data_IF_359353580062
#
_entry.id   IF_359353580062
#
_cell.length_a   1.000
_cell.length_b   1.000
_cell.length_c   1.000
_cell.angle_alpha   90.00
_cell.angle_beta   90.00
_cell.angle_gamma   90.00
#
_symmetry.space_group_name_H-M   'P 1'
#
loop_
_entity.id
_entity.type
_entity.pdbx_description
1 polymer ?
#
# COMPACT_ATOMS: atom_id res chain seq x y z
N UNK A 1 26.51 -10.08 -1.88
CA UNK A 1 25.62 -9.21 -0.29
C UNK A 1 25.83 -8.12 -0.47
N UNK A 2 24.60 -7.99 -0.16
CA UNK A 2 23.53 -6.50 0.13
C UNK A 2 23.93 -5.30 0.58
N UNK A 3 24.68 -5.66 1.74
CA UNK A 3 25.21 -4.85 2.68
C UNK A 3 27.12 -4.75 3.03
N UNK A 4 27.53 -5.18 1.14
CA UNK A 4 28.48 -4.80 0.29
C UNK A 4 30.46 -4.87 1.54
N UNK A 5 29.99 -5.65 2.64
CA UNK A 5 30.63 -6.61 3.00
C UNK A 5 31.55 -5.46 4.22
N UNK A 6 31.56 -4.04 4.33
CA UNK A 6 31.99 -2.88 4.93
C UNK A 6 31.03 -2.66 5.86
N UNK A 7 31.74 -2.10 7.29
CA UNK A 7 30.83 -1.70 7.96
C UNK A 7 30.45 -0.57 7.82
N UNK A 8 31.05 0.36 6.75
CA UNK A 8 29.93 2.03 6.87
C UNK A 8 28.77 0.79 6.03
N UNK A 9 28.76 0.39 5.01
CA UNK A 9 27.53 0.19 4.31
C UNK A 9 26.77 -0.86 5.05
N UNK A 10 27.16 -1.66 5.36
CA UNK A 10 26.21 -2.04 6.78
C UNK A 10 25.41 -1.00 7.70
N UNK A 11 25.74 -0.16 8.31
CA UNK A 11 25.35 0.78 8.80
C UNK A 11 24.49 1.73 8.38
N UNK A 12 24.84 2.15 7.05
CA UNK A 12 23.96 3.08 6.06
C UNK A 12 22.57 2.20 5.40
N UNK A 13 22.73 1.21 5.65
CA UNK A 13 21.96 -0.29 4.97
C UNK A 13 20.73 -0.15 6.26
N UNK A 14 21.43 -0.47 7.14
CA UNK A 14 20.48 -0.71 8.29
C UNK A 14 20.01 0.53 9.37
N UNK A 15 20.55 1.70 9.11
CA UNK A 15 20.02 3.03 9.06
C UNK A 15 18.50 3.15 8.22
N UNK A 16 18.69 2.57 7.09
CA UNK A 16 17.71 2.89 5.90
C UNK A 16 16.78 2.66 6.08
N UNK A 17 16.94 0.88 6.48
CA UNK A 17 15.98 -0.30 7.08
C UNK A 17 15.49 0.74 8.44
N UNK A 18 15.82 0.77 9.13
CA UNK A 18 15.34 1.44 10.46
C UNK A 18 14.26 2.94 10.15
N UNK A 19 15.21 3.12 9.48
CA UNK A 19 14.93 4.98 8.95
C UNK A 19 12.97 4.69 8.47
N UNK A 20 12.90 3.21 7.35
CA UNK A 20 12.03 3.32 6.62
C UNK A 20 10.54 2.51 7.43
N UNK A 21 11.52 1.86 8.62
CA UNK A 21 10.06 1.21 9.16
C UNK A 21 9.65 2.38 9.93
N UNK A 22 10.37 2.99 10.83
CA UNK A 22 9.67 4.25 11.42
C UNK A 22 8.93 5.12 11.04
N UNK A 23 8.91 5.69 9.49
CA UNK A 23 8.19 6.02 8.72
C UNK A 23 6.95 5.23 8.34
N UNK A 24 6.97 3.87 8.13
CA UNK A 24 5.42 3.21 7.78
C UNK A 24 4.73 3.31 9.18
N UNK A 25 6.00 2.86 10.36
CA UNK A 25 4.86 2.82 11.41
C UNK A 25 3.70 4.06 11.82
N UNK A 26 4.96 5.40 11.71
CA UNK A 26 4.04 6.84 11.84
C UNK A 26 2.89 6.97 10.60
N UNK A 27 3.19 6.32 9.41
CA UNK A 27 2.01 6.43 8.46
C UNK A 27 0.86 5.91 8.69
N UNK A 28 0.98 4.36 9.45
CA UNK A 28 -0.32 3.93 9.68
C UNK A 28 -1.25 4.53 10.70
N UNK A 29 -0.70 5.72 11.69
CA UNK A 29 -1.34 6.64 12.90
C UNK A 29 -2.79 7.51 11.55
N UNK A 30 -1.79 7.83 10.70
CA UNK A 30 -2.52 9.23 9.82
C UNK A 30 -3.44 8.30 8.84
N UNK A 31 -3.24 7.54 8.47
CA UNK A 31 -3.16 6.86 6.87
C UNK A 31 -4.61 5.23 6.88
N UNK A 32 -5.87 6.10 7.40
CA UNK A 32 -6.81 5.00 7.59
C UNK A 32 -7.25 4.45 6.01
N UNK A 33 -6.73 4.98 5.18
CA UNK A 33 -7.09 4.67 3.52
C UNK A 33 -5.81 3.85 2.93
N UNK A 34 -5.07 3.93 4.03
CA UNK A 34 -3.70 3.11 3.59
C UNK A 34 -2.54 3.55 2.05
N UNK A 35 -3.25 4.80 1.85
CA UNK A 35 -2.77 5.47 0.54
C UNK A 35 -1.46 6.22 0.65
N UNK A 36 -0.98 6.86 1.88
CA UNK A 36 0.13 6.80 2.07
C UNK A 36 0.95 5.86 2.21
N UNK A 37 0.71 4.57 2.87
CA UNK A 37 1.44 3.10 3.10
C UNK A 37 1.68 2.55 1.88
N UNK A 38 0.71 2.46 0.84
CA UNK A 38 1.04 2.62 -0.25
C UNK A 38 1.72 3.38 -1.28
N UNK A 39 2.01 4.33 -1.29
CA UNK A 39 2.33 5.38 -2.17
C UNK A 39 4.24 4.89 -1.66
N UNK A 40 4.04 4.63 -0.22
CA UNK A 40 5.73 4.25 0.23
C UNK A 40 6.41 3.31 -0.17
N UNK A 41 5.31 2.26 -0.28
CA UNK A 41 5.97 0.83 -0.60
C UNK A 41 6.23 0.48 -2.02
N UNK A 42 5.10 1.32 -2.76
CA UNK A 42 4.95 0.80 -4.79
C UNK A 42 6.22 2.44 -4.66
N UNK A 43 6.85 2.72 -4.01
CA UNK A 43 8.10 3.81 -4.52
C UNK A 43 9.42 2.73 -4.52
N UNK A 44 10.48 3.72 -5.21
CA UNK A 44 12.13 3.25 -5.68
C UNK A 44 12.40 2.61 -4.38
N UNK A 45 12.08 3.46 -3.47
CA UNK A 45 12.58 3.36 -1.77
C UNK A 45 11.84 2.18 -0.94
N UNK A 46 10.62 2.20 -1.51
CA UNK A 46 10.34 1.15 -0.94
C UNK A 46 10.61 -0.24 -1.33
N UNK A 47 10.63 -0.53 -2.79
CA UNK A 47 10.92 -1.57 -3.01
C UNK A 47 12.29 -1.77 -3.16
N UNK A 48 13.08 -0.84 -2.75
CA UNK A 48 14.74 -1.20 -2.00
C UNK A 48 14.82 -1.76 -1.02
N UNK A 49 13.96 -1.11 0.16
CA UNK A 49 13.18 -1.12 1.32
C UNK A 49 13.28 -3.30 1.56
N UNK A 50 12.29 -3.39 0.67
CA UNK A 50 11.74 -4.61 0.38
C UNK A 50 12.91 -5.89 0.33
N UNK A 51 13.69 -5.49 -0.79
CA UNK A 51 14.92 -6.38 -1.09
C UNK A 51 15.72 -6.51 -0.10
N UNK A 52 16.21 -4.65 0.60
CA UNK A 52 16.90 -5.06 2.02
C UNK A 52 16.53 -6.00 2.88
N UNK A 53 15.05 -6.33 3.21
CA UNK A 53 15.01 -6.91 4.39
C UNK A 53 14.85 -8.58 4.19
N UNK A 54 14.17 -8.77 3.03
CA UNK A 54 14.38 -10.38 2.60
C UNK A 54 15.76 -10.72 2.21
N UNK A 55 16.88 -10.07 2.42
CA UNK A 55 18.20 -10.29 2.37
C UNK A 55 19.37 -9.81 3.48
N UNK A 56 18.72 -9.74 4.12
CA UNK A 56 19.03 -9.25 5.70
C UNK A 56 19.88 -10.34 6.60
N UNK A 57 20.54 -10.23 6.76
CA UNK A 57 21.46 -11.67 7.32
C UNK A 57 21.18 -12.12 8.68
N UNK A 58 20.61 -11.76 9.72
CA UNK A 58 20.29 -11.57 10.80
C UNK A 58 18.88 -11.17 11.28
N UNK A 59 18.20 -10.36 11.21
CA UNK A 59 17.04 -9.97 11.57
C UNK A 59 16.11 -10.39 10.29
N UNK A 60 15.01 -10.95 10.69
CA UNK A 60 13.29 -11.65 10.13
C UNK A 60 12.19 -10.47 9.93
N UNK A 61 12.32 -9.76 9.05
CA UNK A 61 11.21 -8.70 9.00
C UNK A 61 9.98 -9.76 9.20
N UNK A 62 9.02 -9.16 9.27
CA UNK A 62 7.29 -9.17 9.11
C UNK A 62 7.25 -8.50 7.67
N UNK A 63 6.05 -9.43 7.26
CA UNK A 63 5.76 -8.54 5.65
C UNK A 63 4.96 -7.39 6.40
N UNK A 64 5.13 -6.87 5.04
CA UNK A 64 4.37 -5.22 5.12
C UNK A 64 2.84 -5.68 4.57
N UNK A 65 1.93 -5.24 5.34
CA UNK A 65 1.00 -5.07 4.76
C UNK A 65 0.67 -4.40 4.02
N UNK A 66 0.17 -4.54 2.76
CA UNK A 66 0.05 -3.27 1.80
C UNK A 66 -1.71 -3.83 0.99
N UNK A 67 -2.50 -2.59 0.23
CA UNK A 67 -3.89 -2.64 -0.26
C UNK A 67 -3.39 -3.83 -0.95
N UNK A 68 -4.67 -4.95 -0.90
CA UNK A 68 -4.69 -5.69 -1.91
C UNK A 68 -5.34 -4.90 -3.52
N UNK A 69 -4.53 -4.19 -4.66
CA UNK A 69 -5.18 -3.40 -5.38
C UNK A 69 -6.36 -3.81 -6.48
N UNK A 70 -6.41 -5.58 -6.08
CA UNK A 70 -7.38 -6.22 -6.94
C UNK A 70 -8.67 -6.20 -6.39
N UNK A 71 -8.73 -6.47 -4.60
CA UNK A 71 -9.55 -6.15 -4.09
C UNK A 71 -10.52 -4.99 -4.48
N UNK A 72 -9.41 -4.08 -4.24
CA UNK A 72 -9.86 -2.77 -4.36
C UNK A 72 -10.46 -2.16 -5.71
N UNK A 73 -10.25 -2.63 -7.13
CA UNK A 73 -10.65 -2.72 -7.90
C UNK A 73 -12.27 -3.27 -8.15
N UNK A 74 -11.76 -4.38 -7.82
CA UNK A 74 -13.53 -5.09 -8.16
C UNK A 74 -14.87 -4.24 -7.10
N UNK A 75 -14.12 -3.67 -6.06
CA UNK A 75 -15.16 -2.78 -5.34
C UNK A 75 -15.49 -1.62 -6.26
N UNK A 76 -14.91 -1.06 -6.70
CA UNK A 76 -14.44 0.12 -7.52
C UNK A 76 -15.77 0.02 -8.92
N UNK A 77 -15.80 -1.19 -9.25
CA UNK A 77 -16.58 -1.87 -10.34
C UNK A 77 -17.87 -1.86 -9.89
N UNK A 78 -17.87 -2.71 -8.90
CA UNK A 78 -19.46 -3.64 -8.13
C UNK A 78 -19.98 -1.97 -7.98
N UNK A 79 -19.36 -0.77 -6.81
CA UNK A 79 -20.03 0.01 -7.11
C UNK A 79 -20.90 0.73 -8.09
N UNK A 80 -19.60 0.82 -9.39
CA UNK A 80 -20.30 1.23 -10.57
C UNK A 80 -21.20 0.66 -11.26
N UNK A 81 -21.24 -0.65 -11.43
CA UNK A 81 -22.17 -1.15 -11.57
C UNK A 81 -24.04 -1.17 -10.86
N UNK A 82 -23.39 -1.18 -9.51
CA UNK A 82 -24.57 -0.35 -8.72
C UNK A 82 -25.71 0.78 -9.13
N UNK A 83 -24.64 1.89 -9.08
CA UNK A 83 -24.80 2.89 -9.47
C UNK A 83 -25.78 3.12 -10.88
N UNK A 84 -25.29 2.56 -11.78
CA UNK A 84 -25.23 2.53 -13.19
C UNK A 84 -26.63 1.55 -13.20
N UNK A 85 -27.18 0.82 -12.45
CA UNK A 85 -28.60 -0.18 -12.26
C UNK A 85 -29.07 0.80 -11.81
N UNK A 86 -29.04 1.56 -10.59
CA UNK A 86 -29.84 2.66 -10.31
C UNK A 86 -30.52 3.64 -11.07
N UNK A 87 -29.43 4.14 -11.75
CA UNK A 87 -29.57 5.38 -12.67
C UNK A 87 -30.83 4.99 -14.10
N UNK A 88 -30.41 3.58 -14.38
CA UNK A 88 -31.42 2.74 -14.84
C UNK A 88 -32.98 2.65 -14.55
N UNK A 89 -33.32 2.18 -13.43
CA UNK A 89 -34.45 1.94 -12.95
C UNK A 89 -34.93 3.31 -12.34
N UNK A 90 -34.42 4.41 -12.03
CA UNK A 90 -34.92 5.99 -12.06
C UNK A 90 -35.57 6.79 -13.56
N UNK A 91 -34.74 6.16 -14.68
CA UNK A 91 -35.48 6.28 -15.77
C UNK A 91 -36.29 5.61 -16.48
N UNK A 92 -36.73 4.85 -15.68
CA UNK A 92 -38.19 3.45 -16.29
C UNK A 92 -39.08 4.02 -15.53
N UNK A 93 -39.06 4.69 -13.91
CA UNK A 93 -40.01 5.26 -12.94
C UNK A 93 -40.82 6.28 -13.56
N UNK A 94 -42.49 5.61 -13.19
CA UNK A 94 -43.47 6.25 -13.78
C UNK A 94 -43.07 7.49 -13.05
N UNK A 95 -43.36 8.75 -13.89
CA UNK A 95 -43.53 10.02 -12.87
C UNK A 95 -44.73 10.31 -12.48
N UNK A 96 -44.26 10.81 -10.95
CA UNK A 96 -45.35 10.62 -9.79
C UNK A 96 -46.48 11.91 -10.95
N UNK A 97 -47.73 11.04 -10.39
CA UNK A 97 -49.11 12.05 -11.23
C UNK A 97 -49.36 13.03 -10.02
N UNK A 98 -49.53 14.14 -10.54
CA UNK A 98 -49.56 15.53 -10.00
C UNK A 98 -51.02 14.71 -8.75
#
# INVERSE_FOLDING_TARGET
>A
DLLYGTEIRRRHSNNFIVGFDRLLNLARDCDTDHIIQDALIYSAHGLLNIRMRSLHPTVKFAPIETTDAAAYLQQIVKVDSEKSALDEVARVAPKPAL
#
